data_IF_262525084605
#
_entry.id   IF_262525084605
#
_cell.length_a   1.000
_cell.length_b   1.000
_cell.length_c   1.000
_cell.angle_alpha   90.00
_cell.angle_beta   90.00
_cell.angle_gamma   90.00
#
_symmetry.space_group_name_H-M   'P 1'
#
loop_
_entity.id
_entity.type
_entity.pdbx_description
1 polymer ?
#
# COMPACT_ATOMS: atom_id res chain seq x y z
N UNK A 1 12.07 -12.23 -2.43
CA UNK A 1 12.24 -10.92 -2.25
C UNK A 1 11.40 -10.64 -1.50
N UNK A 2 11.66 -9.52 -0.26
CA UNK A 2 10.73 -9.04 0.19
C UNK A 2 11.08 -6.94 0.23
N UNK A 3 10.47 -6.82 -1.19
CA UNK A 3 10.39 -5.37 -1.66
C UNK A 3 9.36 -4.16 -1.06
N UNK A 4 9.99 -3.41 -0.88
CA UNK A 4 9.34 -1.95 -0.33
C UNK A 4 7.79 -1.68 -1.95
N UNK A 5 6.69 -2.29 -1.80
CA UNK A 5 5.88 -1.72 -2.55
C UNK A 5 4.28 -1.68 -2.27
N UNK A 6 4.15 -0.62 -3.19
CA UNK A 6 2.39 -0.72 -2.90
C UNK A 6 2.22 1.12 -4.39
N UNK A 7 0.71 1.09 -3.64
CA UNK A 7 0.51 2.27 -4.91
C UNK A 7 1.41 3.41 -5.47
N UNK A 8 1.69 3.44 -4.16
CA UNK A 8 2.28 5.22 -3.74
C UNK A 8 4.06 4.81 -4.33
N UNK A 9 4.28 4.06 -4.47
CA UNK A 9 5.79 3.59 -4.54
C UNK A 9 5.99 2.44 -5.39
N UNK A 10 6.68 2.54 -6.08
CA UNK A 10 6.62 1.52 -7.38
C UNK A 10 7.58 1.22 -8.19
N UNK A 11 8.76 1.93 -7.71
CA UNK A 11 10.21 2.02 -8.11
C UNK A 11 10.74 0.23 -8.33
N UNK A 12 10.25 -0.79 -7.36
CA UNK A 12 10.54 -1.81 -7.73
C UNK A 12 10.38 -2.59 -9.10
N UNK A 13 9.03 -2.24 -10.34
CA UNK A 13 8.44 -2.24 -10.98
C UNK A 13 9.62 -2.25 -12.94
N UNK A 14 10.75 -1.53 -12.21
CA UNK A 14 11.95 -1.20 -12.64
C UNK A 14 12.97 -2.16 -13.40
N UNK A 15 13.14 -2.78 -12.10
CA UNK A 15 14.43 -3.73 -12.24
C UNK A 15 13.97 -4.90 -11.11
N UNK A 16 13.62 -4.78 -10.11
CA UNK A 16 13.51 -5.94 -8.91
C UNK A 16 12.49 -6.90 -9.11
N UNK A 17 11.25 -6.57 -9.78
CA UNK A 17 10.33 -7.33 -10.03
C UNK A 17 10.52 -8.19 -11.35
N UNK A 18 10.65 -7.35 -12.62
CA UNK A 18 11.08 -7.97 -13.67
C UNK A 18 12.08 -9.57 -13.35
N UNK A 19 13.19 -8.87 -12.46
CA UNK A 19 14.53 -9.84 -12.43
C UNK A 19 13.61 -11.25 -11.22
N UNK A 20 13.18 -11.35 -10.54
CA UNK A 20 12.85 -11.95 -9.55
C UNK A 20 11.55 -12.72 -10.53
N UNK A 21 10.82 -12.15 -11.32
CA UNK A 21 9.72 -12.96 -12.36
C UNK A 21 10.84 -14.05 -13.60
N UNK A 22 11.88 -13.30 -13.31
CA UNK A 22 12.73 -14.14 -14.38
C UNK A 22 13.55 -15.38 -13.82
N UNK A 23 13.62 -14.72 -12.30
CA UNK A 23 14.39 -15.97 -12.04
C UNK A 23 14.04 -17.14 -11.09
N UNK A 24 12.56 -17.01 -10.90
CA UNK A 24 11.66 -17.75 -10.18
C UNK A 24 11.55 -17.33 -9.03
N UNK A 25 12.06 -16.48 -8.63
CA UNK A 25 12.17 -15.52 -6.77
C UNK A 25 11.03 -15.07 -6.68
N UNK A 26 10.27 -15.54 -5.46
CA UNK A 26 8.52 -15.32 -5.41
C UNK A 26 8.91 -13.94 -4.47
N UNK A 27 7.81 -13.06 -4.71
CA UNK A 27 7.70 -11.97 -4.20
C UNK A 27 7.07 -11.64 -3.22
N UNK A 28 6.77 -11.08 -1.76
CA UNK A 28 6.69 -10.95 -0.88
C UNK A 28 6.49 -9.47 -0.19
N UNK A 29 5.94 -8.45 -1.14
CA UNK A 29 6.01 -6.92 -0.70
C UNK A 29 5.75 -6.60 0.71
N UNK A 30 6.21 -5.60 1.42
CA UNK A 30 5.95 -5.50 2.81
C UNK A 30 5.54 -3.96 2.32
N UNK A 31 4.58 -3.66 3.38
CA UNK A 31 3.90 -2.72 3.72
C UNK A 31 2.44 -1.83 1.89
N UNK A 32 2.25 -3.15 1.29
CA UNK A 32 1.21 -3.04 0.50
C UNK A 32 -0.01 -2.30 1.07
N UNK A 33 -0.27 -1.50 2.01
CA UNK A 33 -0.93 -0.43 2.26
C UNK A 33 -0.82 1.26 2.52
N UNK A 34 0.66 1.11 2.45
CA UNK A 34 1.21 2.40 2.54
C UNK A 34 1.55 2.66 4.55
N UNK A 35 1.96 2.18 4.82
CA UNK A 35 1.69 2.66 6.34
C UNK A 35 0.28 2.88 6.85
N UNK A 36 -0.57 2.32 5.77
CA UNK A 36 -2.02 3.15 6.32
C UNK A 36 -2.66 3.98 5.43
N UNK A 37 -1.94 4.84 4.65
CA UNK A 37 -2.25 5.76 4.31
C UNK A 37 -3.48 5.83 2.55
N UNK A 38 -2.93 4.37 2.34
CA UNK A 38 -4.10 3.99 1.07
C UNK A 38 -5.49 3.32 1.89
N UNK A 39 -5.46 3.08 3.79
CA UNK A 39 -6.80 2.75 4.11
C UNK A 39 -8.81 4.10 4.32
N UNK A 40 -7.76 4.97 3.91
CA UNK A 40 -9.07 6.11 4.32
C UNK A 40 -8.86 7.26 2.90
N UNK A 41 -9.82 8.32 3.11
CA UNK A 41 -10.03 9.11 2.30
C UNK A 41 -8.55 10.49 2.44
N UNK A 42 -8.24 10.92 1.49
CA UNK A 42 -6.47 11.68 1.79
C UNK A 42 -6.78 12.87 3.00
N UNK A 43 -8.31 13.46 3.31
CA UNK A 43 -8.61 14.27 4.13
C UNK A 43 -8.84 13.76 5.93
N UNK A 44 -9.32 12.41 5.64
CA UNK A 44 -8.85 11.74 6.98
C UNK A 44 -8.24 11.32 7.69
N UNK A 45 -7.01 12.24 8.31
CA UNK A 45 -5.98 12.14 8.85
C UNK A 45 -5.85 11.87 10.38
N UNK A 46 -6.92 11.70 10.73
CA UNK A 46 -7.73 11.65 12.53
C UNK A 46 -7.07 10.73 12.97
N UNK A 47 -6.34 9.41 12.79
CA UNK A 47 -6.22 8.07 13.38
C UNK A 47 -4.70 8.77 14.26
N UNK A 48 -4.63 7.91 15.13
CA UNK A 48 -3.40 7.79 16.20
C UNK A 48 -2.03 7.31 15.51
N UNK A 49 -2.27 6.84 14.37
CA UNK A 49 -1.21 5.94 13.74
C UNK A 49 -0.47 7.34 12.69
N UNK A 50 -1.53 8.08 12.07
CA UNK A 50 -1.28 9.18 11.20
C UNK A 50 0.06 10.61 11.45
N UNK A 51 -0.60 10.25 13.22
CA UNK A 51 -0.32 11.42 14.25
C UNK A 51 1.31 10.92 15.03
N UNK A 52 1.69 10.05 15.18
CA UNK A 52 2.66 8.84 16.09
C UNK A 52 4.00 8.31 15.16
N UNK A 53 3.30 7.84 13.76
CA UNK A 53 4.45 7.36 13.18
C UNK A 53 5.05 7.60 12.41
N UNK A 54 6.24 7.62 12.37
CA UNK A 54 7.33 8.46 12.11
C UNK A 54 7.95 8.14 10.47
N UNK A 55 8.14 7.19 10.60
CA UNK A 55 8.07 6.28 9.48
C UNK A 55 7.05 6.46 8.47
N UNK A 56 5.95 6.26 8.58
CA UNK A 56 4.72 7.48 7.77
C UNK A 56 4.89 8.64 7.15
N UNK A 57 5.38 9.50 8.23
CA UNK A 57 5.39 10.59 8.05
C UNK A 57 6.69 10.54 6.99
N UNK A 58 7.70 10.26 7.47
CA UNK A 58 9.23 10.03 6.43
C UNK A 58 8.90 9.76 4.95
N UNK A 59 7.94 8.47 4.92
CA UNK A 59 7.49 8.14 3.78
C UNK A 59 6.89 8.54 2.72
N UNK A 60 5.83 9.03 3.00
CA UNK A 60 4.79 9.99 2.67
C UNK A 60 3.94 11.29 2.81
N UNK A 61 5.17 11.80 3.44
CA UNK A 61 4.68 13.27 4.12
C UNK A 61 5.35 14.35 4.19
N UNK A 62 6.79 13.74 3.71
CA UNK A 62 8.23 14.46 3.12
C UNK A 62 8.59 15.34 1.99
N UNK A 63 7.31 14.92 1.04
CA UNK A 63 7.51 15.62 -0.56
C UNK A 63 6.12 14.83 -1.68
N UNK A 64 5.82 15.57 -2.34
CA UNK A 64 5.37 14.53 -3.70
C UNK A 64 3.68 14.66 -3.49
N UNK A 65 2.72 15.61 -2.70
CA UNK A 65 1.87 15.55 -1.66
C UNK A 65 0.60 15.52 -3.31
N UNK A 66 0.63 16.15 -4.11
CA UNK A 66 -0.22 15.88 -5.78
C UNK A 66 -0.29 14.62 -6.31
N UNK A 67 1.01 13.82 -5.96
CA UNK A 67 0.30 12.60 -7.07
C UNK A 67 0.03 10.89 -5.96
N UNK A 68 0.72 12.04 -4.11
CA UNK A 68 -0.24 10.64 -3.55
C UNK A 68 -1.81 10.84 -3.12
N UNK A 69 -2.18 11.89 -3.29
CA UNK A 69 -3.65 12.47 -3.11
C UNK A 69 -4.30 12.34 -4.27
N UNK A 70 -3.87 12.16 -5.54
CA UNK A 70 -4.63 11.66 -6.82
C UNK A 70 -4.74 10.25 -6.78
N UNK A 71 -3.71 9.39 -6.00
CA UNK A 71 -3.82 7.86 -6.27
C UNK A 71 -4.53 7.51 -5.03
N UNK A 72 -4.47 8.12 -3.85
CA UNK A 72 -5.80 8.04 -3.16
C UNK A 72 -6.66 8.07 -3.13
N UNK A 73 -7.30 9.13 -4.09
CA UNK A 73 -8.84 9.59 -4.30
C UNK A 73 -9.28 8.42 -5.28
N UNK A 74 -8.00 7.93 -6.22
CA UNK A 74 -8.30 6.72 -6.93
C UNK A 74 -9.33 5.73 -6.56
N UNK A 75 -8.04 5.63 -5.37
CA UNK A 75 -8.67 4.03 -4.80
C UNK A 75 -9.85 4.04 -3.99
N UNK A 76 -10.30 5.83 -3.42
CA UNK A 76 -11.36 5.43 -2.76
C UNK A 76 -12.32 6.11 -3.75
N UNK A 77 -12.60 6.03 -5.12
CA UNK A 77 -13.46 6.57 -6.23
C UNK A 77 -13.68 4.71 -6.53
N UNK A 78 -12.86 3.58 -6.37
CA UNK A 78 -12.69 2.33 -6.73
C UNK A 78 -13.12 1.37 -5.71
N UNK A 79 -13.23 2.01 -4.65
CA UNK A 79 -14.01 1.24 -3.53
C UNK A 79 -15.04 0.40 -3.38
N UNK A 80 -16.08 1.13 -4.37
CA UNK A 80 -17.58 0.85 -4.43
C UNK A 80 -18.17 0.36 -3.26
N UNK A 81 -18.02 -0.69 -2.93
CA UNK A 81 -19.19 -1.32 -1.42
C UNK A 81 -17.64 -2.24 -0.73
N UNK A 82 -16.63 -1.83 -0.90
CA UNK A 82 -15.32 -2.88 -0.15
C UNK A 82 -14.78 -1.89 0.45
N UNK A 83 -13.43 -2.31 1.22
CA UNK A 83 -12.86 -1.60 2.15
C UNK A 83 -11.62 -0.72 0.69
N UNK A 84 -11.12 0.29 1.25
CA UNK A 84 -10.12 1.01 0.58
C UNK A 84 -8.82 0.00 0.42
N UNK A 85 -8.60 -0.39 1.79
CA UNK A 85 -7.69 -1.61 2.27
C UNK A 85 -7.74 -2.54 1.04
N UNK A 86 -9.03 -3.40 0.50
CA UNK A 86 -9.07 -4.42 0.20
C UNK A 86 -9.16 -4.14 -1.61
N UNK A 87 -9.13 -2.62 -1.81
CA UNK A 87 -8.64 -2.35 -3.41
C UNK A 87 -7.08 -2.45 -3.31
N UNK A 88 -6.14 -1.56 -2.32
CA UNK A 88 -4.76 -1.53 -2.48
C UNK A 88 -4.57 -2.25 -2.68
N UNK A 89 -4.67 -3.53 -1.69
CA UNK A 89 -4.17 -4.69 -1.35
C UNK A 89 -4.27 -6.08 -3.08
N UNK A 90 -5.75 -5.72 -3.64
CA UNK A 90 -6.09 -6.49 -4.55
C UNK A 90 -4.82 -5.99 -5.92
N UNK A 91 -4.79 -4.47 -5.91
CA UNK A 91 -3.97 -3.90 -6.95
C UNK A 91 -2.46 -4.57 -6.94
N UNK A 92 -1.98 -4.72 -5.48
CA UNK A 92 -0.46 -5.50 -5.83
C UNK A 92 -0.63 -6.61 -5.60
N UNK A 93 -1.49 -7.68 -5.63
CA UNK A 93 -1.63 -8.92 -5.66
C UNK A 93 -1.95 -8.92 -7.38
N UNK A 94 -2.77 -8.20 -7.63
CA UNK A 94 -2.47 -7.95 -9.51
C UNK A 94 -1.57 -8.25 -10.67
N UNK A 95 -0.86 -7.65 -9.68
CA UNK A 95 1.09 -7.32 -10.62
C UNK A 95 1.17 -8.73 -10.50
N UNK A 96 0.61 -9.66 -10.15
CA UNK A 96 1.09 -11.22 -10.82
C UNK A 96 2.07 -12.10 -9.97
N UNK A 97 1.93 -13.19 -9.35
CA UNK A 97 3.29 -13.80 -8.09
C UNK A 97 3.45 -13.24 -7.00
N UNK A 98 2.72 -12.17 -6.92
CA UNK A 98 3.03 -11.45 -5.15
C UNK A 98 2.41 -12.01 -4.52
N UNK A 99 3.07 -11.99 -3.33
CA UNK A 99 1.83 -12.28 -1.99
C UNK A 99 2.68 -11.41 -0.66
N UNK A 100 1.77 -9.89 -0.96
CA UNK A 100 2.06 -9.21 0.25
C UNK A 100 1.84 -9.40 1.23
N UNK A 101 2.66 -8.93 2.35
CA UNK A 101 2.77 -9.23 4.35
C UNK A 101 1.65 -7.74 4.60
N UNK A 102 0.54 -7.94 4.87
CA UNK A 102 -0.23 -7.41 5.74
C UNK A 102 -0.11 -7.01 7.21
N UNK A 103 0.34 -6.16 8.27
CA UNK A 103 0.34 -5.73 9.13
C UNK A 103 -0.82 -5.53 9.88
N UNK A 104 -1.36 -6.20 11.39
CA UNK A 104 -2.70 -5.74 11.47
C UNK A 104 -1.91 -5.56 13.33
N UNK A 105 -2.77 -4.98 13.91
CA UNK A 105 -3.29 -4.31 15.02
C UNK A 105 -3.93 -5.25 16.26
N UNK A 106 -4.83 -5.72 15.44
CA UNK A 106 -6.37 -6.71 16.06
C UNK A 106 -6.73 -7.67 15.25
N UNK A 107 -7.21 -8.27 15.83
CA UNK A 107 -7.93 -9.51 15.02
C UNK A 107 -9.12 -8.97 14.43
N UNK A 108 -10.08 -8.35 14.40
CA UNK A 108 -11.14 -7.35 13.92
C UNK A 108 -11.01 -6.55 12.80
N UNK A 109 -9.56 -6.22 12.59
CA UNK A 109 -9.38 -6.18 10.85
C UNK A 109 -9.01 -6.64 10.32
N UNK A 110 -9.27 -8.04 10.28
CA UNK A 110 -8.87 -9.44 8.97
C UNK A 110 -9.78 -9.05 8.27
N UNK A 111 -11.05 -8.89 8.39
CA UNK A 111 -12.58 -8.89 7.58
C UNK A 111 -12.49 -7.44 7.12
N UNK A 112 -11.25 -6.46 6.99
CA UNK A 112 -11.16 -4.99 6.41
C UNK A 112 -10.46 -4.94 5.57
N UNK A 113 -9.50 -6.33 5.30
CA UNK A 113 -8.54 -6.40 4.12
C UNK A 113 -8.62 -7.33 3.25
#
# INVERSE_FOLDING_TARGET
MQGFYNLLYREEEREMIPYCKATGVGLLPWSPLGAGVLTHAWSDRNDAREQSDVFLKALFRQGGVNSDETIVNRVQEEKKNIAMAQVAMAWVMAKGGMMPIDGLESAERIDQQ
#
